data_IF_940681379880
#
_entry.id   IF_940681379880
#
_cell.length_a   1.000
_cell.length_b   1.000
_cell.length_c   1.000
_cell.angle_alpha   90.00
_cell.angle_beta   90.00
_cell.angle_gamma   90.00
#
_symmetry.space_group_name_H-M   'P 1'
#
loop_
_entity.id
_entity.type
_entity.pdbx_description
1 polymer ?
#
# COMPACT_ATOMS: atom_id res chain seq x y z
N UNK A 1 -4.34 15.08 -6.99
CA UNK A 1 -4.46 16.08 -7.96
C UNK A 1 -5.22 17.07 -6.59
N UNK A 2 -5.10 18.48 -6.07
CA UNK A 2 -5.35 19.13 -5.41
C UNK A 2 -5.92 20.62 -6.28
N UNK A 3 -6.74 20.87 -5.57
CA UNK A 3 -6.94 22.37 -5.60
C UNK A 3 -7.27 23.47 -4.71
N UNK A 4 -6.33 24.73 -4.56
CA UNK A 4 -6.33 24.85 -2.91
C UNK A 4 -6.71 26.89 -3.03
N UNK A 5 -7.27 27.23 -2.32
CA UNK A 5 -7.90 28.41 -2.10
C UNK A 5 -6.74 28.94 -0.09
N UNK A 6 -7.03 30.21 -0.59
CA UNK A 6 -6.13 30.83 0.63
C UNK A 6 -6.57 31.79 0.87
N UNK A 7 -7.09 32.26 2.02
CA UNK A 7 -7.71 33.36 2.07
C UNK A 7 -6.47 33.67 3.34
N UNK A 8 -6.44 35.07 3.37
CA UNK A 8 -4.97 35.69 3.62
C UNK A 8 -4.85 36.60 4.96
N UNK A 9 -4.20 36.48 5.56
CA UNK A 9 -4.16 37.08 6.92
C UNK A 9 -2.84 37.81 6.76
N UNK A 10 -3.07 39.19 7.45
CA UNK A 10 -1.39 40.23 7.85
C UNK A 10 -0.45 39.24 8.80
N UNK A 11 0.58 40.05 8.38
CA UNK A 11 1.90 39.51 9.55
C UNK A 11 1.43 39.56 10.76
N UNK A 12 0.77 40.56 11.60
CA UNK A 12 0.38 40.68 12.68
C UNK A 12 -1.45 40.76 12.64
N UNK A 13 -1.87 40.09 12.63
CA UNK A 13 -3.42 39.77 12.50
C UNK A 13 -4.25 40.08 13.61
N UNK A 14 -4.97 41.03 13.96
CA UNK A 14 -5.87 41.14 15.29
C UNK A 14 -6.74 39.73 15.40
N UNK A 15 -6.94 39.36 17.04
CA UNK A 15 -8.02 38.37 16.79
C UNK A 15 -9.79 38.97 15.90
N UNK A 16 -10.21 40.04 15.42
CA UNK A 16 -11.58 40.37 14.80
C UNK A 16 -11.03 39.81 13.55
N UNK A 17 -9.89 40.42 12.65
CA UNK A 17 -9.15 39.93 11.62
C UNK A 17 -8.79 38.37 11.61
N UNK A 18 -8.87 37.40 12.28
CA UNK A 18 -8.46 36.31 12.63
C UNK A 18 -10.00 35.66 12.14
N UNK A 19 -10.64 35.99 13.36
CA UNK A 19 -12.16 35.53 13.40
C UNK A 19 -12.90 36.22 12.15
N UNK A 20 -13.05 36.83 11.74
CA UNK A 20 -13.55 37.56 10.32
C UNK A 20 -13.19 36.54 9.35
N UNK A 21 -11.98 36.48 8.94
CA UNK A 21 -11.45 35.47 8.16
C UNK A 21 -11.12 34.48 8.16
N UNK A 22 -11.88 33.54 9.37
CA UNK A 22 -12.12 32.29 9.66
C UNK A 22 -13.20 31.97 9.41
N UNK A 23 -14.56 32.69 9.22
CA UNK A 23 -16.08 32.77 9.51
C UNK A 23 -16.06 32.64 7.81
N UNK A 24 -15.30 33.91 7.03
CA UNK A 24 -14.90 33.92 5.36
C UNK A 24 -15.05 32.24 4.65
N UNK A 25 -13.48 31.83 5.76
CA UNK A 25 -13.60 30.62 5.36
C UNK A 25 -14.27 28.94 5.44
N UNK A 26 -14.86 29.32 6.52
CA UNK A 26 -15.93 28.42 6.82
C UNK A 26 -17.33 28.41 5.83
N UNK A 27 -17.52 29.69 5.58
CA UNK A 27 -18.15 30.33 4.83
C UNK A 27 -18.06 29.23 3.11
N UNK A 28 -16.86 29.58 2.97
CA UNK A 28 -16.95 28.64 1.40
C UNK A 28 -16.32 27.56 1.34
N UNK A 29 -16.10 26.92 2.24
CA UNK A 29 -15.83 25.28 2.81
C UNK A 29 -17.11 25.07 2.45
N UNK A 30 -18.48 24.87 3.28
CA UNK A 30 -19.68 25.17 3.38
C UNK A 30 -20.10 24.82 1.84
N UNK A 31 -19.87 25.96 1.16
CA UNK A 31 -20.50 26.47 -0.11
C UNK A 31 -19.79 25.34 -1.04
N UNK A 32 -18.51 25.10 -0.96
CA UNK A 32 -18.04 23.81 -1.92
C UNK A 32 -18.48 22.39 -1.22
N UNK A 33 -18.15 22.42 0.03
CA UNK A 33 -19.65 21.41 0.27
C UNK A 33 -20.43 20.90 -0.31
N UNK A 34 -21.50 21.84 -0.50
CA UNK A 34 -22.95 21.97 -1.12
C UNK A 34 -22.77 21.84 -2.42
N UNK A 35 -22.07 21.67 -2.94
CA UNK A 35 -21.16 21.64 -4.68
C UNK A 35 -21.52 22.75 -5.29
N UNK A 36 -20.87 23.79 -4.57
CA UNK A 36 -20.05 25.41 -5.39
C UNK A 36 -19.08 25.00 -6.48
N UNK A 37 -19.17 25.43 -7.39
CA UNK A 37 -17.97 25.55 -8.01
C UNK A 37 -16.48 25.75 -7.48
N UNK A 38 -15.70 25.36 -7.05
CA UNK A 38 -14.30 25.37 -6.47
C UNK A 38 -13.90 26.68 -7.29
N UNK A 39 -13.18 26.21 -8.31
CA UNK A 39 -12.82 27.15 -9.42
C UNK A 39 -13.11 28.49 -9.58
N UNK A 40 -14.84 28.56 -9.29
CA UNK A 40 -14.87 30.00 -9.34
C UNK A 40 -15.05 30.84 -7.79
N UNK A 41 -14.90 29.84 -6.59
CA UNK A 41 -14.74 30.55 -5.28
C UNK A 41 -13.34 30.45 -5.39
N UNK A 42 -12.44 30.22 -5.62
CA UNK A 42 -11.06 30.25 -5.35
C UNK A 42 -10.80 31.90 -6.62
N UNK A 43 -11.02 31.62 -7.86
CA UNK A 43 -10.84 33.16 -8.65
C UNK A 43 -11.71 34.42 -7.50
N UNK A 44 -12.79 34.21 -7.06
CA UNK A 44 -13.97 35.00 -6.30
C UNK A 44 -12.79 35.48 -5.07
N UNK A 45 -12.39 34.65 -4.31
CA UNK A 45 -11.71 34.67 -2.95
C UNK A 45 -9.98 34.46 -2.83
N UNK A 46 -9.60 33.74 -3.26
CA UNK A 46 -8.44 33.15 -2.85
C UNK A 46 -7.05 34.49 -3.07
N UNK A 47 -6.13 34.21 -2.34
CA UNK A 47 -5.14 35.28 -2.91
C UNK A 47 -3.50 34.68 -3.68
N UNK A 48 -4.07 33.26 -3.65
CA UNK A 48 -3.12 32.61 -4.21
C UNK A 48 -2.75 32.81 -5.54
N UNK A 49 -1.47 32.47 -5.78
CA UNK A 49 -1.01 32.59 -7.19
C UNK A 49 -1.66 32.08 -8.24
N UNK A 50 -2.30 31.13 -7.73
CA UNK A 50 -3.56 29.75 -8.79
C UNK A 50 -4.48 30.23 -8.78
N UNK A 51 -4.89 31.36 -8.27
CA UNK A 51 -6.53 31.63 -7.80
C UNK A 51 -6.99 31.73 -9.52
N UNK A 52 -6.79 32.64 -10.32
CA UNK A 52 -7.42 33.05 -11.90
C UNK A 52 -7.43 31.32 -12.59
N UNK A 53 -7.03 30.32 -12.22
CA UNK A 53 -6.54 29.26 -12.45
C UNK A 53 -7.24 28.47 -11.77
N UNK A 54 -8.21 28.69 -11.03
CA UNK A 54 -9.30 28.00 -10.46
C UNK A 54 -8.76 27.38 -9.33
N UNK A 55 -7.59 28.25 -8.69
CA UNK A 55 -6.48 27.50 -7.62
C UNK A 55 -6.11 25.91 -7.71
N UNK A 56 -5.90 25.46 -9.09
CA UNK A 56 -5.37 24.09 -9.58
C UNK A 56 -4.11 24.01 -9.13
N UNK A 57 -3.68 23.07 -8.27
CA UNK A 57 -2.13 22.95 -7.93
C UNK A 57 -1.60 21.49 -8.65
N UNK A 58 -2.66 21.02 -9.21
CA UNK A 58 -2.23 20.11 -10.19
C UNK A 58 -1.84 18.73 -9.39
N UNK A 59 -0.88 17.83 -10.12
CA UNK A 59 -0.67 16.49 -9.37
C UNK A 59 0.80 16.53 -8.53
N UNK A 60 0.46 16.00 -7.63
CA UNK A 60 1.80 15.78 -6.61
C UNK A 60 1.55 15.25 -5.79
N UNK A 61 3.39 14.91 -4.70
CA UNK A 61 3.33 13.94 -3.83
C UNK A 61 2.86 14.09 -2.83
N UNK A 62 1.87 13.50 -1.81
CA UNK A 62 1.70 14.35 -0.50
C UNK A 62 2.88 14.99 0.57
N UNK A 63 3.96 13.86 0.12
CA UNK A 63 5.27 13.88 0.92
C UNK A 63 5.47 15.31 1.00
N UNK A 64 5.35 15.44 -0.68
CA UNK A 64 6.13 17.13 -1.00
C UNK A 64 5.43 18.29 -0.31
N UNK A 65 3.66 17.93 0.12
CA UNK A 65 3.30 19.20 0.62
C UNK A 65 4.13 19.60 2.25
N UNK A 66 2.99 21.17 2.51
CA UNK A 66 4.02 21.30 4.10
C UNK A 66 2.93 20.09 4.84
N UNK A 67 3.95 19.81 5.89
CA UNK A 67 3.28 18.64 6.65
C UNK A 67 1.94 19.02 7.74
N UNK A 68 1.15 20.42 7.77
CA UNK A 68 -0.10 20.69 7.97
C UNK A 68 -0.80 20.11 6.91
N UNK A 69 -0.81 19.93 5.79
CA UNK A 69 -1.27 20.13 4.57
C UNK A 69 -1.80 18.07 4.37
N UNK A 70 -0.35 17.72 4.59
CA UNK A 70 -0.06 16.17 4.65
C UNK A 70 -0.62 15.77 5.75
N UNK A 71 -1.25 16.11 6.84
CA UNK A 71 -1.89 15.53 7.88
C UNK A 71 -3.27 15.78 7.85
N UNK A 72 -3.88 17.02 7.26
CA UNK A 72 -5.11 16.61 6.90
C UNK A 72 -5.26 16.15 5.62
N UNK A 73 -4.87 15.85 4.69
CA UNK A 73 -5.23 15.24 3.82
C UNK A 73 -5.08 13.60 3.98
N UNK A 74 -3.96 12.73 4.75
CA UNK A 74 -4.35 11.63 5.55
C UNK A 74 -5.34 10.68 5.42
N UNK A 75 -6.45 11.18 5.54
CA UNK A 75 -7.37 10.52 5.60
C UNK A 75 -8.97 10.63 4.18
N UNK A 76 -8.38 11.88 3.87
CA UNK A 76 -9.33 12.60 2.63
C UNK A 76 -9.58 11.86 1.31
N UNK A 77 -10.66 11.43 0.50
CA UNK A 77 -11.28 10.89 -0.71
C UNK A 77 -11.44 12.11 -1.77
N UNK A 78 -11.67 11.06 -2.72
CA UNK A 78 -11.62 12.11 -4.05
C UNK A 78 -12.89 12.72 -3.75
N UNK A 79 -12.93 14.30 -3.89
CA UNK A 79 -13.85 15.21 -4.11
C UNK A 79 -14.11 16.00 -2.54
N UNK A 80 -13.27 15.38 -1.63
CA UNK A 80 -13.41 15.81 -0.34
C UNK A 80 -12.93 17.29 -0.05
N UNK A 81 -13.35 18.32 0.60
CA UNK A 81 -13.09 19.32 0.97
C UNK A 81 -12.81 19.63 2.16
N UNK A 82 -11.45 19.65 2.40
CA UNK A 82 -10.66 19.82 3.42
C UNK A 82 -10.24 21.24 3.88
N UNK A 83 -10.43 21.71 5.36
CA UNK A 83 -10.34 22.95 5.77
C UNK A 83 -11.03 23.49 6.66
N UNK A 84 -11.28 24.64 7.16
CA UNK A 84 -10.29 25.41 6.83
C UNK A 84 -8.68 25.09 8.03
N UNK A 85 -7.36 24.91 7.05
CA UNK A 85 -6.22 24.97 7.67
C UNK A 85 -5.41 26.06 8.18
N UNK A 86 -5.35 26.76 9.26
CA UNK A 86 -4.45 28.07 9.41
C UNK A 86 -3.06 27.90 8.86
N UNK A 87 -2.45 28.81 8.68
CA UNK A 87 -0.85 29.00 8.60
C UNK A 87 -0.47 30.02 9.10
N UNK A 88 0.82 30.71 8.64
CA UNK A 88 1.16 31.96 8.81
C UNK A 88 0.78 33.02 7.64
N UNK A 89 0.51 33.03 7.12
CA UNK A 89 -0.24 33.56 5.82
C UNK A 89 -1.80 33.75 5.79
N UNK A 90 -2.58 32.84 6.39
CA UNK A 90 -4.24 33.03 6.30
C UNK A 90 -4.86 31.18 6.10
N UNK A 91 -5.36 31.07 5.52
CA UNK A 91 -6.47 30.33 6.31
C UNK A 91 -5.95 29.46 4.73
N UNK A 92 -6.49 28.12 4.83
CA UNK A 92 -5.82 26.90 3.50
C UNK A 92 -7.26 26.56 3.70
N UNK A 93 -8.13 26.31 2.07
CA UNK A 93 -8.75 25.57 1.86
C UNK A 93 -8.15 24.50 0.43
N UNK A 94 -8.75 23.23 0.84
CA UNK A 94 -8.14 22.24 -0.16
C UNK A 94 -9.05 21.76 -0.89
N UNK A 95 -8.89 21.35 -2.10
CA UNK A 95 -10.10 19.74 -3.29
C UNK A 95 -9.72 18.98 -3.42
N UNK A 96 -9.46 17.69 -2.75
CA UNK A 96 -9.14 16.78 -3.59
C UNK A 96 -9.59 16.40 -4.77
N UNK A 97 -9.17 16.32 -6.00
CA UNK A 97 -9.65 16.28 -7.40
C UNK A 97 -9.66 15.01 -7.83
N UNK A 98 -8.44 13.97 -7.78
CA UNK A 98 -8.64 12.77 -7.87
C UNK A 98 -6.96 12.24 -6.67
N UNK A 99 -7.52 11.23 -6.87
CA UNK A 99 -5.98 10.61 -5.97
C UNK A 99 -5.75 9.21 -7.02
N UNK A 100 -4.47 9.45 -6.73
CA UNK A 100 -3.62 8.09 -7.61
C UNK A 100 -2.43 7.88 -6.41
N UNK A 101 -2.01 5.95 -6.53
CA UNK A 101 -1.59 5.11 -5.65
C UNK A 101 -2.24 5.90 -4.21
N UNK A 102 -1.26 5.20 -3.33
CA UNK A 102 -1.97 5.03 -1.81
C UNK A 102 -0.71 3.92 -1.85
N UNK A 103 -0.92 3.55 0.06
CA UNK A 103 -0.44 1.96 0.02
C UNK A 103 -1.37 1.11 -0.87
N UNK A 104 -1.13 0.82 -2.09
CA UNK A 104 -1.41 -0.30 -2.76
C UNK A 104 -0.38 -1.43 -1.37
N UNK A 105 -1.59 -2.22 -0.20
CA UNK A 105 -1.62 -3.23 -0.40
C UNK A 105 -1.03 -4.51 -1.01
N UNK A 106 0.00 -4.29 -0.98
CA UNK A 106 0.53 -5.60 -1.92
C UNK A 106 0.31 -6.60 -1.16
N UNK A 107 -0.95 -7.80 -1.50
CA UNK A 107 -0.62 -9.04 -0.44
C UNK A 107 0.17 -9.54 -1.50
N UNK A 108 1.38 -10.31 -0.36
CA UNK A 108 2.59 -10.91 -0.85
C UNK A 108 1.75 -12.72 -0.45
N UNK A 109 1.48 -13.24 -1.04
CA UNK A 109 1.26 -14.79 -0.38
C UNK A 109 2.40 -15.32 -0.04
N UNK A 110 2.67 -15.85 0.90
CA UNK A 110 4.01 -16.28 1.20
C UNK A 110 3.65 -17.74 1.37
N UNK A 111 4.29 -18.89 1.33
CA UNK A 111 4.01 -20.50 1.28
C UNK A 111 5.11 -20.70 2.62
N UNK A 112 5.11 -21.63 3.36
CA UNK A 112 5.56 -22.76 4.42
C UNK A 112 5.53 -23.91 3.74
N UNK A 113 6.49 -24.18 3.20
CA UNK A 113 6.66 -25.75 2.61
C UNK A 113 7.46 -26.63 2.95
N UNK A 114 7.45 -27.90 2.97
CA UNK A 114 8.50 -28.76 3.18
C UNK A 114 8.58 -29.17 1.96
N UNK A 115 9.61 -29.70 1.96
CA UNK A 115 10.06 -30.99 0.57
C UNK A 115 10.66 -32.20 0.92
N UNK A 116 10.83 -33.20 0.15
CA UNK A 116 12.08 -33.96 0.15
C UNK A 116 12.26 -34.28 -1.39
N UNK A 117 13.73 -34.47 -1.39
CA UNK A 117 14.43 -34.37 -2.41
C UNK A 117 15.17 -35.48 -2.70
N UNK A 118 15.20 -36.01 -4.09
CA UNK A 118 15.67 -37.26 -4.65
C UNK A 118 16.41 -36.89 -5.46
N UNK A 119 17.35 -37.39 -5.66
CA UNK A 119 18.83 -37.00 -6.84
C UNK A 119 18.61 -38.32 -7.62
N UNK A 120 18.41 -38.27 -9.34
CA UNK A 120 18.92 -39.40 -9.74
C UNK A 120 20.48 -39.79 -9.88
N UNK A 121 20.68 -41.19 -9.87
CA UNK A 121 21.96 -41.31 -9.81
C UNK A 121 22.38 -42.74 -10.92
N UNK A 122 23.59 -43.27 -10.97
CA UNK A 122 23.34 -44.29 -12.00
C UNK A 122 23.23 -45.77 -11.35
N UNK A 123 23.11 -45.69 -10.08
CA UNK A 123 21.85 -46.30 -8.86
C UNK A 123 21.09 -46.34 -9.25
N UNK A 124 20.06 -45.49 -9.07
CA UNK A 124 18.84 -44.79 -9.30
C UNK A 124 18.33 -44.51 -10.46
N UNK A 125 17.60 -44.73 -11.14
CA UNK A 125 17.14 -43.76 -12.33
C UNK A 125 16.36 -43.26 -12.24
N UNK A 126 15.53 -41.92 -12.81
CA UNK A 126 14.22 -41.38 -12.88
C UNK A 126 13.18 -41.96 -12.37
N UNK A 127 12.92 -43.42 -12.85
CA UNK A 127 11.29 -44.00 -12.69
C UNK A 127 11.48 -44.26 -11.21
N UNK A 128 13.24 -44.76 -10.72
CA UNK A 128 12.72 -45.55 -9.18
C UNK A 128 13.07 -44.69 -8.59
N UNK A 129 13.82 -43.03 -8.69
CA UNK A 129 13.46 -42.21 -7.66
C UNK A 129 12.14 -41.88 -7.50
N UNK A 130 11.24 -41.66 -8.88
CA UNK A 130 9.93 -41.13 -8.44
C UNK A 130 8.96 -42.56 -7.96
N UNK A 131 9.03 -43.55 -8.25
CA UNK A 131 8.33 -44.65 -7.26
C UNK A 131 8.84 -44.82 -6.09
N UNK A 132 10.16 -44.68 -5.43
CA UNK A 132 10.41 -44.06 -3.79
C UNK A 132 10.27 -42.80 -3.41
N UNK A 133 9.48 -42.07 -3.92
CA UNK A 133 9.17 -40.69 -3.60
C UNK A 133 7.41 -41.29 -3.91
N UNK A 134 7.08 -41.99 -4.42
CA UNK A 134 5.15 -42.05 -4.44
C UNK A 134 5.03 -43.09 -3.41
N UNK A 135 5.98 -43.85 -2.90
CA UNK A 135 6.43 -44.50 -1.15
C UNK A 135 6.04 -44.07 -0.12
N UNK A 136 7.19 -43.15 -0.47
CA UNK A 136 7.19 -42.48 0.95
C UNK A 136 5.93 -41.31 0.83
N UNK A 137 5.10 -40.48 -0.37
CA UNK A 137 3.77 -39.69 -0.06
C UNK A 137 3.46 -40.94 0.75
N UNK A 138 3.15 -42.44 0.16
CA UNK A 138 2.21 -42.98 0.01
C UNK A 138 2.13 -43.57 2.20
N UNK A 139 3.52 -43.71 2.46
CA UNK A 139 3.75 -43.69 3.96
C UNK A 139 3.27 -42.71 4.74
N UNK A 140 3.54 -41.52 4.10
CA UNK A 140 3.21 -40.38 5.45
C UNK A 140 1.79 -40.54 5.44
N UNK A 141 1.03 -40.11 3.91
CA UNK A 141 -0.61 -40.23 3.79
C UNK A 141 -0.89 -41.04 5.04
N UNK A 142 -0.92 -42.55 4.83
CA UNK A 142 -1.58 -43.59 5.69
C UNK A 142 -1.16 -43.31 7.48
N UNK A 143 -0.04 -42.59 7.64
CA UNK A 143 0.54 -42.63 8.97
C UNK A 143 1.44 -43.40 9.75
N UNK A 144 2.03 -44.14 8.52
CA UNK A 144 3.21 -45.13 9.22
C UNK A 144 4.85 -44.18 9.23
N UNK A 145 4.88 -42.68 8.83
CA UNK A 145 5.62 -41.94 9.04
C UNK A 145 4.91 -40.71 9.23
N UNK A 146 6.01 -39.64 9.18
CA UNK A 146 5.39 -38.05 8.96
C UNK A 146 7.12 -37.59 7.80
N UNK A 147 6.24 -37.13 7.36
CA UNK A 147 7.10 -36.06 6.62
C UNK A 147 8.74 -35.52 7.28
N UNK A 148 8.31 -34.93 8.23
CA UNK A 148 9.92 -34.65 8.94
C UNK A 148 10.82 -35.82 9.04
N UNK A 149 10.27 -37.03 9.84
CA UNK A 149 11.01 -37.96 9.63
C UNK A 149 11.52 -38.41 8.16
N UNK A 150 10.48 -38.55 7.14
CA UNK A 150 11.10 -38.94 6.02
C UNK A 150 12.05 -37.94 5.21
N UNK A 151 11.84 -36.80 5.76
CA UNK A 151 13.00 -35.79 4.90
C UNK A 151 14.36 -36.33 5.98
N UNK A 152 14.70 -36.31 6.81
CA UNK A 152 15.12 -36.81 7.83
C UNK A 152 16.23 -37.68 7.06
N UNK A 153 15.17 -38.99 6.92
CA UNK A 153 15.99 -40.03 6.29
C UNK A 153 16.35 -40.61 4.89
N UNK A 154 15.67 -39.61 4.22
CA UNK A 154 15.98 -40.09 2.54
C UNK A 154 16.36 -38.53 1.79
N UNK A 155 15.57 -37.51 2.35
CA UNK A 155 15.74 -36.37 1.55
C UNK A 155 17.61 -36.29 1.19
N UNK A 156 18.13 -35.59 0.00
CA UNK A 156 19.13 -35.51 -0.44
C UNK A 156 19.53 -34.13 -0.45
N UNK A 157 18.29 -33.11 -0.35
CA UNK A 157 18.78 -31.37 0.31
C UNK A 157 19.59 -31.30 1.22
N UNK A 158 20.85 -31.20 0.97
CA UNK A 158 21.40 -30.93 2.50
C UNK A 158 20.81 -29.55 3.24
N UNK A 159 20.18 -28.71 2.79
CA UNK A 159 19.82 -27.25 3.56
C UNK A 159 18.37 -28.10 3.89
N UNK A 160 18.10 -28.58 4.05
CA UNK A 160 16.72 -29.00 4.51
C UNK A 160 16.30 -30.15 5.46
N UNK A 161 17.41 -31.35 4.66
CA UNK A 161 16.93 -32.71 5.46
C UNK A 161 16.98 -32.83 6.36
N UNK A 162 17.69 -32.26 6.91
CA UNK A 162 18.17 -32.28 8.81
C UNK A 162 16.95 -31.79 9.86
N UNK A 163 16.25 -30.86 9.07
CA UNK A 163 15.29 -29.70 9.74
C UNK A 163 13.88 -30.06 9.28
N UNK A 164 13.71 -31.83 8.90
CA UNK A 164 12.32 -32.00 8.26
C UNK A 164 12.05 -31.68 6.92
N UNK A 165 12.94 -31.32 6.29
CA UNK A 165 12.87 -30.55 4.94
C UNK A 165 11.89 -29.49 5.05
N UNK A 166 11.90 -28.72 6.20
CA UNK A 166 11.21 -27.79 6.03
C UNK A 166 12.28 -25.95 5.53
N UNK A 167 11.17 -25.43 4.38
CA UNK A 167 12.05 -24.20 3.47
C UNK A 167 11.47 -22.83 4.69
N UNK A 168 11.08 -23.23 5.30
CA UNK A 168 10.46 -21.98 6.26
C UNK A 168 9.60 -21.22 5.20
N UNK A 169 9.26 -20.19 5.60
CA UNK A 169 8.08 -19.04 4.88
C UNK A 169 9.20 -18.40 3.59
N UNK A 170 7.82 -18.44 2.50
CA UNK A 170 8.68 -17.50 0.88
C UNK A 170 8.04 -17.13 0.44
N UNK A 171 8.18 -16.30 -0.55
CA UNK A 171 7.18 -16.05 -1.49
C UNK A 171 7.24 -17.48 -2.88
N UNK A 172 5.96 -17.75 -3.84
CA UNK A 172 6.17 -18.85 -4.68
C UNK A 172 7.67 -18.68 -5.23
N UNK A 173 7.62 -17.48 -5.93
CA UNK A 173 8.66 -17.21 -7.05
C UNK A 173 10.10 -17.00 -6.97
N UNK A 174 10.45 -17.58 -5.66
CA UNK A 174 11.95 -17.81 -5.48
C UNK A 174 12.23 -19.66 -5.67
N UNK A 175 11.36 -20.19 -6.01
CA UNK A 175 11.31 -21.59 -6.20
C UNK A 175 10.97 -21.65 -7.93
N UNK A 176 11.74 -22.90 -7.96
CA UNK A 176 11.71 -23.43 -9.81
C UNK A 176 10.07 -23.56 -10.02
N UNK A 177 10.22 -23.20 -11.46
CA UNK A 177 8.91 -23.09 -12.11
C UNK A 177 7.87 -24.21 -11.58
N UNK A 178 8.11 -25.69 -12.08
CA UNK A 178 7.71 -27.11 -11.85
C UNK A 178 7.27 -26.74 -9.88
N UNK A 179 8.27 -26.74 -9.43
CA UNK A 179 7.93 -26.46 -7.78
C UNK A 179 7.09 -25.58 -7.19
N UNK A 180 7.19 -24.46 -7.83
CA UNK A 180 6.43 -22.97 -7.47
C UNK A 180 5.03 -23.53 -7.95
N UNK A 181 4.69 -24.25 -8.98
CA UNK A 181 3.52 -24.55 -10.15
C UNK A 181 2.18 -25.49 -8.99
N UNK A 182 3.56 -26.72 -8.15
CA UNK A 182 2.94 -28.08 -7.54
C UNK A 182 2.40 -27.06 -6.56
N UNK A 183 3.14 -26.38 -5.79
CA UNK A 183 2.66 -25.82 -4.45
C UNK A 183 1.36 -24.69 -4.42
N UNK A 184 1.15 -23.85 -5.46
CA UNK A 184 0.08 -23.19 -5.86
C UNK A 184 -1.38 -23.58 -6.52
N UNK A 185 -1.13 -25.38 -6.50
CA UNK A 185 -2.23 -26.31 -6.62
C UNK A 185 -3.18 -26.54 -5.35
#
# INVERSE_FOLDING_TARGET
NLSHILIPLAENPTADEVAAAQEQANAIVEQARNGANFGKLAITYSADQQALKGGQMGWGRIQELPGIFAQALSTAKKGDIVGPIRSGVGFHILKVNDLRGGTQNISVTEVHARHILLKPSPIMNDAQAQAKLEQIAADIKSGKTTFAKAAKAFSEDPGSANQGGDLGWATPDIFDPAFRDALMR
#
